data_IF_877015821467
#
_entry.id   IF_877015821467
#
_cell.length_a   1.000
_cell.length_b   1.000
_cell.length_c   1.000
_cell.angle_alpha   90.00
_cell.angle_beta   90.00
_cell.angle_gamma   90.00
#
_symmetry.space_group_name_H-M   'P 1'
#
loop_
_entity.id
_entity.type
_entity.pdbx_description
1 polymer ?
#
# COMPACT_ATOMS: atom_id res chain seq x y z
N UNK A 1 -6.46 -16.47 15.77
CA UNK A 1 -6.74 -15.51 14.81
C UNK A 1 -5.01 -15.72 14.37
N UNK A 2 -5.02 -15.73 13.19
CA UNK A 2 -3.43 -15.87 12.29
C UNK A 2 -3.13 -13.90 12.41
N UNK A 3 -2.23 -13.57 13.51
CA UNK A 3 -1.28 -12.27 13.62
C UNK A 3 -0.01 -12.65 12.26
N UNK A 4 -0.58 -11.30 11.14
CA UNK A 4 0.16 -11.30 10.33
C UNK A 4 1.75 -11.43 10.22
N UNK A 5 2.19 -11.39 11.93
CA UNK A 5 3.35 -10.69 12.19
C UNK A 5 3.79 -8.91 11.26
N UNK A 6 2.79 -8.29 10.96
CA UNK A 6 3.15 -7.23 10.72
C UNK A 6 3.41 -5.90 11.71
N UNK A 7 5.11 -5.82 11.37
CA UNK A 7 5.61 -4.62 12.48
C UNK A 7 5.29 -3.42 12.24
N UNK A 8 4.56 -3.31 10.68
CA UNK A 8 4.38 -1.60 10.38
C UNK A 8 3.66 -1.31 9.28
N UNK A 9 2.68 -0.89 9.10
CA UNK A 9 1.64 -0.10 8.13
C UNK A 9 2.15 1.09 7.67
N UNK A 10 2.02 1.32 6.37
CA UNK A 10 1.97 2.75 5.62
C UNK A 10 0.61 2.76 4.14
N UNK A 11 0.50 4.42 4.58
CA UNK A 11 -0.61 4.58 3.45
C UNK A 11 -0.44 5.18 2.90
N UNK A 12 -0.09 5.02 1.70
CA UNK A 12 -0.34 5.84 0.18
C UNK A 12 -1.18 6.34 -0.38
N UNK A 13 -1.40 7.14 -0.48
CA UNK A 13 -2.93 8.10 -1.47
C UNK A 13 -2.31 8.49 -2.54
N UNK A 14 -2.50 8.46 -3.89
CA UNK A 14 -2.24 8.76 -5.37
C UNK A 14 -3.36 8.89 -6.12
N UNK A 15 -3.36 9.36 -6.71
CA UNK A 15 -4.45 9.74 -7.72
C UNK A 15 -4.02 8.84 -9.36
N UNK A 16 -4.98 8.31 -9.78
CA UNK A 16 -5.18 7.43 -11.46
C UNK A 16 -3.99 8.30 -12.15
N UNK A 17 -3.30 7.18 -13.01
CA UNK A 17 -3.02 6.16 -12.92
C UNK A 17 -1.35 5.61 -12.20
N UNK A 18 -1.59 6.26 -10.95
CA UNK A 18 0.06 6.24 -10.28
C UNK A 18 0.01 4.78 -9.98
N UNK A 19 -0.60 3.81 -10.03
CA UNK A 19 -0.27 2.21 -9.52
C UNK A 19 1.04 1.86 -10.33
N UNK A 20 1.89 1.90 -11.28
CA UNK A 20 2.74 2.07 -11.34
C UNK A 20 4.34 2.20 -10.26
N UNK A 21 4.11 3.19 -9.31
CA UNK A 21 4.84 4.06 -8.50
C UNK A 21 4.52 3.43 -7.42
N UNK A 22 3.74 2.39 -6.88
CA UNK A 22 3.36 1.94 -5.94
C UNK A 22 4.10 0.34 -6.29
N UNK A 23 3.85 -0.30 -7.31
CA UNK A 23 4.35 -1.34 -8.12
C UNK A 23 6.40 -1.57 -7.83
N UNK A 24 6.64 -0.14 -8.07
CA UNK A 24 8.27 0.52 -7.79
C UNK A 24 8.35 0.02 -6.65
N UNK A 25 7.80 0.70 -5.90
CA UNK A 25 8.22 0.83 -4.14
C UNK A 25 7.99 -0.32 -3.37
N UNK A 26 7.09 -1.32 -4.03
CA UNK A 26 6.84 -2.64 -3.53
C UNK A 26 7.90 -3.40 -3.95
N UNK A 27 8.77 -3.60 -5.06
CA UNK A 27 9.78 -4.47 -5.67
C UNK A 27 11.43 -4.02 -5.14
N UNK A 28 11.17 -2.33 -4.81
CA UNK A 28 12.33 -2.09 -3.97
C UNK A 28 12.85 -2.02 -2.58
N UNK A 29 11.24 -2.22 -1.60
CA UNK A 29 11.66 -1.65 -0.64
C UNK A 29 11.18 -3.45 -0.04
N UNK A 30 11.95 -4.80 0.01
CA UNK A 30 12.12 -5.75 0.69
C UNK A 30 11.12 -5.77 1.87
N UNK A 31 10.43 -6.82 2.18
CA UNK A 31 9.22 -6.79 3.49
C UNK A 31 8.09 -6.27 3.12
N UNK A 32 8.30 -5.07 2.46
CA UNK A 32 6.36 -4.32 2.01
C UNK A 32 5.75 -5.34 1.30
N UNK A 33 4.57 -5.49 1.79
CA UNK A 33 3.33 -6.31 0.80
C UNK A 33 2.54 -5.45 0.76
N UNK A 34 1.72 -5.54 -0.25
CA UNK A 34 0.39 -4.31 -0.27
C UNK A 34 -0.87 -5.45 0.30
N UNK A 35 -1.70 -5.16 1.68
CA UNK A 35 -2.66 -5.58 1.99
C UNK A 35 -3.97 -4.76 1.41
N UNK A 36 -4.11 -4.13 0.68
CA UNK A 36 -5.80 -3.56 0.61
C UNK A 36 -5.19 -2.28 -0.63
N UNK A 37 -6.40 -2.36 -1.49
CA UNK A 37 -6.32 -1.07 -2.56
C UNK A 37 -7.69 -0.10 -1.89
N UNK A 38 -8.07 0.53 -2.26
CA UNK A 38 -9.39 1.29 -1.90
C UNK A 38 -9.30 2.43 -3.60
N UNK A 39 -10.58 2.52 -3.63
CA UNK A 39 -10.63 3.88 -4.62
C UNK A 39 -11.97 4.65 -3.61
N UNK A 40 -11.18 6.24 -3.87
CA UNK A 40 -12.13 6.85 -3.10
C UNK A 40 -12.22 8.24 -4.23
N UNK A 41 -13.46 9.16 -4.01
CA UNK A 41 -13.31 10.12 -4.21
C UNK A 41 -12.79 11.06 -3.33
N UNK A 42 -11.49 12.22 -4.23
CA UNK A 42 -10.69 13.22 -3.50
C UNK A 42 -11.79 13.98 -3.68
N UNK A 43 -10.75 15.20 -2.84
CA UNK A 43 -11.41 16.74 -2.87
C UNK A 43 -11.76 17.13 -4.72
N UNK A 44 -12.50 17.96 -5.11
CA UNK A 44 -12.96 18.14 -5.94
C UNK A 44 -13.13 17.36 -7.13
N UNK A 45 -13.27 16.44 -7.01
CA UNK A 45 -14.11 15.05 -8.11
C UNK A 45 -12.74 14.44 -8.35
N UNK A 46 -11.67 14.68 -7.88
CA UNK A 46 -10.90 14.04 -8.43
C UNK A 46 -10.27 11.97 -7.79
N UNK A 47 -10.61 11.31 -8.43
CA UNK A 47 -10.49 9.83 -8.02
C UNK A 47 -9.02 9.90 -7.69
N UNK A 48 -9.25 8.67 -6.30
CA UNK A 48 -8.14 8.81 -5.56
C UNK A 48 -7.87 6.84 -5.11
N UNK A 49 -6.77 6.45 -5.34
CA UNK A 49 -6.35 5.27 -5.08
C UNK A 49 -5.46 5.29 -3.52
N UNK A 50 -6.31 4.55 -2.69
CA UNK A 50 -5.48 4.18 -1.06
C UNK A 50 -4.99 2.78 -1.38
N UNK A 51 -3.57 3.16 -0.94
CA UNK A 51 -2.83 1.93 -1.28
C UNK A 51 -2.76 1.73 0.51
N UNK A 52 -2.51 0.25 0.96
CA UNK A 52 -2.30 -0.39 2.39
C UNK A 52 -1.15 -0.87 2.01
N UNK A 53 -0.09 -1.07 2.61
CA UNK A 53 1.29 -1.45 2.55
C UNK A 53 1.46 -1.90 4.44
N UNK A 54 1.75 -3.29 4.17
CA UNK A 54 2.07 -4.01 5.53
C UNK A 54 3.62 -4.27 5.32
N UNK A 55 4.54 -4.14 6.46
CA UNK A 55 5.92 -4.43 6.43
C UNK A 55 5.88 -5.76 7.22
N UNK A 56 6.29 -6.87 6.40
CA UNK A 56 6.33 -8.67 7.71
C UNK A 56 8.40 -8.08 7.38
N UNK A 57 8.42 -8.34 8.82
CA UNK A 57 10.08 -8.06 9.48
C UNK A 57 9.62 -9.87 9.30
N UNK A 58 10.45 -10.71 7.61
CA UNK A 58 10.62 -11.71 8.04
C UNK A 58 10.99 -12.34 8.89
N UNK A 59 10.11 -13.32 9.49
CA UNK A 59 10.11 -13.91 10.66
C UNK A 59 11.28 -14.77 10.40
N UNK A 60 12.28 -14.87 10.95
CA UNK A 60 13.13 -16.04 11.44
C UNK A 60 12.54 -17.65 11.28
#
# INVERSE_FOLDING_TARGET
MSDLGLDEVRVIVLPPPQTAAVNRLLREERGWRLLEVKVADGAGGALQVVYVLGHTTGGE
#
